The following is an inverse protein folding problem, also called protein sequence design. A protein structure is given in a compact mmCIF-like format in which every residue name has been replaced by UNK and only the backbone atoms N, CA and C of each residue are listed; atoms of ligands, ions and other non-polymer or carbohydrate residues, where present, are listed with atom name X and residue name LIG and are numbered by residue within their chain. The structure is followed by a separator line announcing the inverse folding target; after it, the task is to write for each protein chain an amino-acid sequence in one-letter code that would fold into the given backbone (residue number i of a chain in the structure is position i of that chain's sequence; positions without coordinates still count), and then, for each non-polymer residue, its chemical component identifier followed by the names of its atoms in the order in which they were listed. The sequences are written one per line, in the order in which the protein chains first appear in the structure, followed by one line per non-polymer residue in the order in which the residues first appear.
data_IF_186236371468
#
_entry.id   IF_186236371468
#
_cell.length_a   1.000
_cell.length_b   1.000
_cell.length_c   1.000
_cell.angle_alpha   90.00
_cell.angle_beta   90.00
_cell.angle_gamma   90.00
#
_symmetry.space_group_name_H-M   'P 1'
#
loop_
_entity.id
_entity.type
_entity.pdbx_description
1 polymer ?
#
# COMPACT_ATOMS: atom_id res chain seq x y z
N UNK A 1 -8.90 5.66 -0.74
CA UNK A 1 -7.74 6.12 -1.80
C UNK A 1 -6.63 5.48 -1.99
N UNK A 2 -6.18 4.92 -3.10
CA UNK A 2 -4.87 4.18 -4.17
C UNK A 2 -4.16 5.08 -4.08
N UNK A 3 -2.59 4.53 -3.62
CA UNK A 3 -1.57 5.16 -4.04
C UNK A 3 -0.52 4.00 -4.57
N UNK A 4 0.50 3.99 -5.70
CA UNK A 4 1.32 3.38 -5.85
C UNK A 4 2.49 3.16 -5.10
N UNK A 5 2.78 1.68 -4.82
CA UNK A 5 3.83 1.23 -4.16
C UNK A 5 5.51 1.80 -4.26
N UNK A 6 5.42 2.39 -5.14
CA UNK A 6 6.71 2.61 -5.65
C UNK A 6 7.06 4.55 -5.05
N UNK A 7 5.33 5.34 -5.59
CA UNK A 7 5.70 6.79 -4.66
C UNK A 7 5.98 6.60 -3.10
N UNK A 8 5.25 5.48 -2.48
CA UNK A 8 5.67 5.51 -1.03
C UNK A 8 7.07 5.06 -0.69
N UNK A 9 7.14 4.43 -1.46
CA UNK A 9 8.90 3.45 -0.97
C UNK A 9 9.90 4.55 -1.56
N UNK A 10 9.67 5.47 -2.53
CA UNK A 10 10.32 6.39 -3.07
C UNK A 10 10.62 7.93 -2.08
N UNK A 11 8.78 8.04 -1.45
CA UNK A 11 9.09 9.32 -0.73
C UNK A 11 9.80 8.90 0.64
N UNK A 12 9.77 7.81 1.29
CA UNK A 12 10.00 6.91 2.55
C UNK A 12 12.03 6.98 2.47
N UNK A 13 11.93 6.51 1.29
CA UNK A 13 13.63 5.98 0.90
C UNK A 13 14.26 7.64 0.83
N UNK A 14 13.82 8.46 -0.01
CA UNK A 14 14.25 10.40 0.50
C UNK A 14 14.07 11.11 1.56
N UNK A 15 13.70 10.26 2.46
CA UNK A 15 13.00 10.90 3.71
C UNK A 15 14.71 10.23 4.44
N UNK A 16 15.25 9.32 4.17
CA UNK A 16 16.95 8.60 4.96
C UNK A 16 16.21 7.57 5.25
N UNK A 17 15.04 6.67 5.20
CA UNK A 17 15.22 5.31 5.90
C UNK A 17 15.13 4.38 4.55
N UNK A 18 15.37 3.22 4.77
CA UNK A 18 16.03 2.00 4.51
C UNK A 18 14.55 1.19 4.48
N UNK A 19 14.07 0.41 3.18
CA UNK A 19 13.41 -0.31 2.76
C UNK A 19 13.96 -1.71 3.79
N UNK A 20 13.00 -2.40 4.82
CA UNK A 20 14.11 -3.76 5.47
C UNK A 20 13.09 -5.06 5.10
N UNK A 21 11.98 -5.03 4.51
CA UNK A 21 11.06 -6.14 4.25
C UNK A 21 9.66 -5.95 3.47
N UNK A 22 9.38 -6.11 2.40
CA UNK A 22 7.82 -6.17 2.62
C UNK A 22 6.87 -8.12 2.96
N UNK A 23 5.57 -7.56 2.87
CA UNK A 23 4.76 -8.82 3.08
C UNK A 23 3.41 -8.85 1.80
N UNK A 24 3.07 -9.93 1.88
CA UNK A 24 1.89 -9.70 0.97
C UNK A 24 0.21 -10.80 1.87
N UNK A 25 0.46 -10.37 2.99
CA UNK A 25 -0.96 -11.21 3.70
C UNK A 25 -2.03 -9.69 3.71
N UNK A 26 -1.85 -8.54 2.90
CA UNK A 26 -2.74 -8.10 2.34
C UNK A 26 -3.11 -7.62 1.03
N UNK A 27 -2.29 -8.32 0.16
CA UNK A 27 -2.71 -8.74 -1.38
C UNK A 27 -3.90 -9.06 -1.74
N UNK A 28 -4.38 -8.37 -2.62
CA UNK A 28 -6.01 -9.00 -2.96
C UNK A 28 -5.04 -9.07 -4.82
N UNK A 29 -5.33 -10.40 -5.35
CA UNK A 29 -5.12 -10.34 -6.78
C UNK A 29 -6.13 -10.57 -7.94
N UNK A 30 -7.47 -10.54 -6.91
CA UNK A 30 -8.68 -10.52 -7.75
C UNK A 30 -9.27 -9.43 -7.61
N UNK A 31 -8.25 -8.21 -6.96
CA UNK A 31 -9.34 -6.98 -7.30
C UNK A 31 -8.47 -6.26 -8.44
N UNK A 32 -9.68 -5.86 -9.23
CA UNK A 32 -10.00 -4.92 -10.62
C UNK A 32 -9.36 -3.76 -10.36
N UNK A 33 -9.19 -3.13 -9.50
CA UNK A 33 -8.95 -1.28 -9.65
C UNK A 33 -9.63 -0.41 -9.85
N UNK A 34 -10.81 -0.83 -10.55
CA UNK A 34 -12.23 0.13 -11.41
C UNK A 34 -12.83 0.48 -10.69
N UNK A 35 -12.64 0.65 -9.07
CA UNK A 35 -13.38 0.91 -8.26
C UNK A 35 -12.84 2.26 -6.99
N UNK A 36 -13.33 2.72 -6.53
CA UNK A 36 -13.09 3.38 -5.42
C UNK A 36 -13.13 2.95 -4.55
N UNK A 37 -11.51 2.94 -3.51
CA UNK A 37 -11.32 2.22 -2.40
C UNK A 37 -11.58 3.36 -1.08
N UNK A 38 -11.91 4.52 -1.80
CA UNK A 38 -12.49 5.55 -0.23
C UNK A 38 -13.33 5.09 0.57
N UNK A 39 -13.59 5.15 1.83
CA UNK A 39 -14.44 4.40 2.95
C UNK A 39 -15.91 4.57 2.60
N UNK A 40 -15.59 5.97 2.14
CA UNK A 40 -17.56 6.74 1.73
C UNK A 40 -17.97 6.02 0.51
N UNK A 41 -17.16 5.58 -0.35
CA UNK A 41 -17.41 5.01 -1.75
C UNK A 41 -17.54 3.34 -2.04
N UNK A 42 -16.55 2.99 -0.98
CA UNK A 42 -16.45 1.17 -1.40
C UNK A 42 -17.30 0.63 -0.72
N UNK A 43 -18.67 0.73 -0.41
CA UNK A 43 -19.33 -0.13 0.12
C UNK A 43 -19.09 -1.49 0.48
N UNK A 44 -19.99 -2.40 0.03
CA UNK A 44 -19.91 -4.11 0.46
C UNK A 44 -18.22 -4.16 0.39
N UNK A 45 -17.40 -3.81 -0.91
CA UNK A 45 -16.00 -3.54 -1.38
C UNK A 45 -15.05 -3.37 -0.41
N UNK A 46 -15.36 -2.53 0.71
CA UNK A 46 -14.83 -1.86 1.63
C UNK A 46 -14.07 -3.05 2.34
N UNK A 47 -12.50 -2.47 2.49
CA UNK A 47 -11.30 -3.53 2.78
C UNK A 47 -11.04 -4.83 2.00
N UNK A 48 -11.78 -4.84 0.73
CA UNK A 48 -11.39 -5.79 -0.23
C UNK A 48 -10.34 -5.35 -1.46
N UNK A 49 -9.63 -4.14 -1.50
CA UNK A 49 -8.29 -3.46 -2.53
C UNK A 49 -7.68 -4.55 -2.06
N UNK A 50 -6.82 -4.48 -3.33
CA UNK A 50 -5.14 -4.55 -2.90
C UNK A 50 -4.81 -3.67 -2.13
N UNK A 51 -3.58 -4.09 -1.16
CA UNK A 51 -2.84 -3.53 -0.32
C UNK A 51 -1.12 -4.21 -0.29
N UNK A 52 -0.24 -3.12 -0.07
CA UNK A 52 1.42 -3.37 0.02
C UNK A 52 1.43 -3.66 1.52
N UNK A 53 2.41 -4.42 2.41
CA UNK A 53 2.83 -3.55 3.64
C UNK A 53 4.60 -3.24 3.32
N UNK A 54 4.96 -2.62 3.66
CA UNK A 54 6.26 -2.06 3.51
C UNK A 54 6.81 -1.93 5.41
N UNK A 55 7.78 -2.52 5.50
CA UNK A 55 8.78 -2.12 6.69
C UNK A 55 9.58 -1.40 6.47
N UNK A 56 10.23 -0.23 7.02
CA UNK A 56 11.43 0.37 6.88
C UNK A 56 12.03 0.51 8.60
N UNK A 57 13.17 0.38 8.36
CA UNK A 57 14.12 0.90 9.54
C UNK A 57 14.94 2.17 9.59
N UNK A 58 15.40 2.73 10.38
CA UNK A 58 15.75 4.07 10.28
C UNK A 58 17.03 3.88 10.13
N UNK A 59 18.11 4.49 9.56
CA UNK A 59 19.00 4.68 9.10
C UNK A 59 20.27 4.68 10.61
N UNK A 60 21.37 3.73 10.63
CA UNK A 60 22.10 4.22 12.00
C UNK A 60 22.70 5.24 11.56
#
# INVERSE_FOLDING_TARGET
HRIEESVVREEIERAGFVLDRSASFLRNPTDTMDWSASPRQAGEKRGTSDRFVLLFKKPK
#
